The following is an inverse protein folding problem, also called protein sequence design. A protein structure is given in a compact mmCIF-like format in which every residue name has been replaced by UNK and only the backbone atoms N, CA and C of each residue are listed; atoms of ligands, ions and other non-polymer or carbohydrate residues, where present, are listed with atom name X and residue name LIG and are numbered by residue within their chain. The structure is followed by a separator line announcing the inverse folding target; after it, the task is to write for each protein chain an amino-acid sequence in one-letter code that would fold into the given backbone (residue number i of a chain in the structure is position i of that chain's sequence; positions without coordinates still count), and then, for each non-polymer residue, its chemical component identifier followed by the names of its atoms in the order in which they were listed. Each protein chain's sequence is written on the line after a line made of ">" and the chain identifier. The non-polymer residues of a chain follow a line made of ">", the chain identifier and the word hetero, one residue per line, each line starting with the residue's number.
data_IF_531611032639
#
_entry.id   IF_531611032639
#
_cell.length_a   1.000
_cell.length_b   1.000
_cell.length_c   1.000
_cell.angle_alpha   90.00
_cell.angle_beta   90.00
_cell.angle_gamma   90.00
#
_symmetry.space_group_name_H-M   'P 1'
#
loop_
_entity.id
_entity.type
_entity.pdbx_description
1 polymer ?
#
# COMPACT_ATOMS: atom_id res chain seq x y z
N UNK A 1 6.01 12.15 -8.92
CA UNK A 1 7.26 12.84 -8.26
C UNK A 1 8.70 12.06 -8.07
N UNK A 2 9.29 12.48 -8.39
CA UNK A 2 10.70 12.12 -8.33
C UNK A 2 11.37 12.35 -6.46
N UNK A 3 11.49 11.18 -5.71
CA UNK A 3 11.79 11.27 -4.53
C UNK A 3 12.98 11.25 -3.92
N UNK A 4 14.23 10.21 -4.95
CA UNK A 4 15.06 9.47 -4.94
C UNK A 4 15.96 10.20 -5.90
N UNK A 5 16.68 11.16 -6.07
CA UNK A 5 17.39 11.53 -7.26
C UNK A 5 18.18 10.54 -8.01
N UNK A 6 19.50 10.11 -6.76
CA UNK A 6 20.41 9.16 -7.15
C UNK A 6 19.66 7.68 -7.26
N UNK A 7 18.68 7.09 -7.33
CA UNK A 7 18.08 5.30 -7.71
C UNK A 7 17.14 5.89 -8.61
N UNK A 8 16.67 7.39 -8.58
CA UNK A 8 15.39 7.78 -9.63
C UNK A 8 14.02 6.62 -8.60
N UNK A 9 14.44 6.87 -7.72
CA UNK A 9 12.79 6.20 -6.91
C UNK A 9 11.69 7.23 -6.91
N UNK A 10 10.77 6.99 -7.74
CA UNK A 10 9.58 7.89 -7.52
C UNK A 10 8.09 7.36 -7.07
N UNK A 11 7.00 8.50 -6.37
CA UNK A 11 6.15 7.84 -6.06
C UNK A 11 5.41 6.67 -6.77
N UNK A 12 5.48 6.35 -8.15
CA UNK A 12 4.78 5.39 -8.70
C UNK A 12 6.06 4.18 -8.43
N UNK A 13 7.18 3.85 -8.21
CA UNK A 13 8.15 2.93 -7.56
C UNK A 13 7.37 2.33 -6.18
N UNK A 14 7.33 3.76 -4.95
CA UNK A 14 6.45 2.97 -4.52
C UNK A 14 5.55 2.14 -3.88
N UNK A 15 4.35 2.81 -4.75
CA UNK A 15 2.85 2.05 -4.80
C UNK A 15 3.69 0.89 -5.87
N UNK A 16 4.11 0.20 -6.40
CA UNK A 16 4.64 -0.92 -7.03
C UNK A 16 4.87 -2.08 -6.09
N UNK A 17 5.73 -1.19 -5.24
CA UNK A 17 6.85 -2.20 -4.12
C UNK A 17 5.44 -2.80 -2.67
N UNK A 18 4.64 -1.76 -2.73
CA UNK A 18 3.78 -1.63 -1.64
C UNK A 18 2.95 -2.57 -2.26
N UNK A 19 2.32 -2.56 -3.25
CA UNK A 19 1.22 -3.30 -4.03
C UNK A 19 1.84 -4.85 -4.09
N UNK A 20 2.81 -5.14 -4.02
CA UNK A 20 3.90 -6.47 -3.95
C UNK A 20 4.13 -6.65 -2.75
N UNK A 21 3.49 -6.42 -1.37
CA UNK A 21 3.65 -6.62 -0.45
C UNK A 21 4.92 -6.01 0.31
N UNK A 22 6.15 -5.09 -0.09
CA UNK A 22 7.01 -4.55 0.52
C UNK A 22 6.31 -3.07 1.49
N UNK A 23 6.30 -3.25 2.61
CA UNK A 23 5.76 -2.06 3.39
C UNK A 23 6.77 -2.02 4.01
N UNK A 24 7.71 -2.51 4.52
CA UNK A 24 8.98 -2.20 5.73
C UNK A 24 10.30 -1.20 4.63
N UNK A 25 10.48 -0.22 5.68
CA UNK A 25 11.12 0.44 4.95
C UNK A 25 12.41 0.15 4.64
N UNK A 26 12.91 -0.19 5.85
CA UNK A 26 14.28 -1.27 5.98
C UNK A 26 14.75 -2.18 4.83
N UNK A 27 13.48 -2.68 4.59
CA UNK A 27 13.45 -3.88 2.91
C UNK A 27 13.66 -2.85 2.35
N UNK A 28 12.98 -2.18 2.10
CA UNK A 28 12.75 -1.32 0.57
C UNK A 28 13.91 -0.80 0.66
N UNK A 29 14.37 -0.29 1.52
CA UNK A 29 15.97 0.67 1.53
C UNK A 29 17.15 -0.12 0.85
N UNK A 30 16.90 -1.26 1.77
CA UNK A 30 17.78 -1.94 1.59
C UNK A 30 18.41 -2.56 -0.19
N UNK A 31 16.62 -2.83 -0.85
CA UNK A 31 16.58 -3.55 -2.29
C UNK A 31 17.23 -2.81 -3.22
N UNK A 32 16.35 -1.59 -2.48
CA UNK A 32 16.65 -0.24 -3.83
C UNK A 32 17.80 1.04 -3.91
N UNK A 33 18.71 0.62 -2.79
CA UNK A 33 19.71 1.80 -2.27
C UNK A 33 19.99 3.00 -2.26
N UNK A 34 18.10 3.10 -2.60
CA UNK A 34 17.48 4.79 -2.10
C UNK A 34 18.01 5.32 -1.26
N UNK A 35 18.10 6.35 -1.04
CA UNK A 35 18.74 7.22 0.54
C UNK A 35 20.35 7.02 0.99
N UNK A 36 21.18 6.55 0.28
CA UNK A 36 22.69 6.40 0.24
C UNK A 36 23.03 7.76 -0.01
N UNK A 37 22.86 8.63 -0.67
CA UNK A 37 23.04 9.83 -1.42
C UNK A 37 22.93 10.83 -0.49
N UNK A 38 21.44 11.26 0.21
CA UNK A 38 21.08 11.85 1.26
C UNK A 38 20.01 11.12 2.02
N UNK A 39 19.95 11.63 3.40
CA UNK A 39 19.38 11.27 4.83
C UNK A 39 17.85 11.74 4.03
N UNK A 40 17.92 13.31 3.40
CA UNK A 40 16.55 14.00 3.55
C UNK A 40 15.38 12.82 2.78
N UNK A 41 16.16 12.11 0.93
CA UNK A 41 15.00 11.29 0.15
C UNK A 41 14.79 9.87 1.45
N UNK A 42 15.78 9.66 1.92
CA UNK A 42 15.37 8.33 3.36
C UNK A 42 14.69 8.66 3.77
N UNK A 43 14.61 9.49 4.58
CA UNK A 43 13.45 10.07 5.45
C UNK A 43 12.17 10.29 5.10
N UNK A 44 11.76 10.77 3.78
CA UNK A 44 10.86 10.72 2.75
C UNK A 44 10.16 9.54 2.52
N UNK A 45 11.30 8.64 1.88
CA UNK A 45 10.74 7.49 1.69
C UNK A 45 9.76 6.87 2.62
N UNK A 46 10.64 6.37 3.91
CA UNK A 46 10.33 6.03 4.95
C UNK A 46 8.91 6.44 5.65
N UNK A 47 8.80 8.05 5.61
CA UNK A 47 7.26 8.31 5.73
C UNK A 47 6.06 8.29 4.88
N UNK A 48 6.32 7.98 3.08
CA UNK A 48 6.07 7.31 2.64
C UNK A 48 5.03 6.30 2.66
N UNK A 49 6.30 5.46 2.87
CA UNK A 49 5.90 4.45 2.98
C UNK A 49 4.83 3.51 4.44
N UNK A 50 5.40 4.25 5.47
CA UNK A 50 4.48 3.91 7.09
C UNK A 50 3.21 4.68 6.36
N UNK A 51 2.70 5.81 6.13
CA UNK A 51 1.34 5.94 5.30
C UNK A 51 0.68 5.30 4.36
N UNK A 52 1.46 4.61 3.60
CA UNK A 52 0.96 3.73 2.38
C UNK A 52 0.50 2.57 3.41
N UNK A 53 1.85 2.12 4.07
CA UNK A 53 0.83 0.84 5.26
C UNK A 53 0.22 0.82 6.05
N UNK A 54 -0.31 2.24 6.49
CA UNK A 54 -0.99 2.55 7.80
C UNK A 54 -2.68 2.65 6.70
N UNK A 55 -2.78 2.86 5.26
CA UNK A 55 -4.05 3.62 4.96
C UNK A 55 -4.35 1.85 4.04
N UNK A 56 -3.13 1.29 4.11
CA UNK A 56 -3.43 -0.23 3.37
C UNK A 56 -4.39 -1.49 4.85
N UNK A 57 -4.39 -0.80 5.83
CA UNK A 57 -4.70 -1.76 6.63
C UNK A 57 -6.48 -1.11 7.09
N UNK A 58 -6.70 0.20 6.71
CA UNK A 58 -8.04 0.63 6.54
C UNK A 58 -8.56 0.49 5.63
N UNK A 59 -8.18 0.31 4.26
CA UNK A 59 -8.91 -0.60 3.09
C UNK A 59 -9.38 -2.03 3.07
N UNK A 60 -8.62 -2.71 4.36
CA UNK A 60 -8.70 -4.32 4.34
C UNK A 60 -10.26 -4.44 4.82
N UNK A 61 -9.87 -3.37 6.03
CA UNK A 61 -11.49 -3.59 6.97
C UNK A 61 -12.57 -3.40 6.05
N UNK A 62 -12.56 -2.01 5.80
CA UNK A 62 -13.93 -1.88 4.74
C UNK A 62 -13.95 -3.31 3.81
N UNK A 63 -13.04 -3.46 2.97
CA UNK A 63 -13.95 -4.73 2.18
C UNK A 63 -14.14 -5.79 2.46
N UNK A 64 -13.76 -6.07 3.93
CA UNK A 64 -14.48 -7.45 4.30
C UNK A 64 -15.79 -7.28 5.25
N UNK A 65 -16.02 -6.16 4.72
CA UNK A 65 -17.26 -5.91 5.60
C UNK A 65 -18.86 -5.90 4.33
N UNK A 66 -18.60 -5.33 3.47
CA UNK A 66 -19.74 -6.16 2.66
C UNK A 66 -19.85 -7.45 1.76
N UNK A 67 -19.84 -8.27 2.52
CA UNK A 67 -20.22 -9.88 2.38
C UNK A 67 -20.43 -10.45 3.86
N UNK A 68 -21.30 -9.54 4.03
CA UNK A 68 -22.64 -10.66 5.22
C UNK A 68 -23.71 -9.37 5.24
N UNK A 69 -24.65 -9.90 4.11
CA UNK A 69 -26.35 -9.90 3.95
C UNK A 69 -26.92 -9.27 2.94
N UNK A 70 -27.01 -10.55 1.79
CA UNK A 70 -28.06 -11.14 1.78
C UNK A 70 -29.34 -11.73 2.15
N UNK A 71 -29.92 -11.65 3.13
CA UNK A 71 -30.94 -12.37 3.34
C UNK A 71 -32.55 -12.47 1.95
N UNK A 72 -32.34 -13.14 1.20
CA UNK A 72 -33.51 -12.66 0.30
C UNK A 72 -34.54 -13.63 0.75
N UNK A 73 -35.64 -13.63 1.02
CA UNK A 73 -36.96 -14.12 1.86
C UNK A 73 -37.47 -14.39 0.62
N UNK A 74 -37.59 -16.07 0.65
CA UNK A 74 -38.96 -16.63 0.16
C UNK A 74 -40.08 -15.98 -0.67
N UNK A 75 -40.39 -16.25 -1.91
CA UNK A 75 -41.69 -15.55 -2.70
C UNK A 75 -41.74 -17.32 -2.99
N UNK A 76 -43.33 -18.24 -3.29
CA UNK A 76 -43.79 -18.94 -3.43
C UNK A 76 -44.14 -18.62 -5.48
N UNK A 77 -44.44 -19.35 -5.93
CA UNK A 77 -45.10 -20.00 -7.27
C UNK A 77 -45.23 -21.49 -7.39
N UNK A 78 -46.53 -22.26 -7.59
CA UNK A 78 -46.67 -23.08 -8.50
C UNK A 78 -47.72 -22.54 -9.17
N UNK A 79 -47.30 -23.66 -10.70
CA UNK A 79 -48.57 -24.65 -10.50
C UNK A 79 -47.67 -25.73 -11.22
#
# INVERSE_FOLDING_TARGET
>A
MVICLCTSITDRCLAKYVSSGITDPRVFLRITRAGRCSAACRQEITRILQQMAANRSGTQELATAEVSGHKEEEESVRP
#
